data_IF_012665265741
#
_entry.id   IF_012665265741
#
_cell.length_a   1.000
_cell.length_b   1.000
_cell.length_c   1.000
_cell.angle_alpha   90.00
_cell.angle_beta   90.00
_cell.angle_gamma   90.00
#
_symmetry.space_group_name_H-M   'P 1'
#
loop_
_entity.id
_entity.type
_entity.pdbx_description
1 polymer ?
#
# COMPACT_ATOMS: atom_id res chain seq x y z
N UNK A 1 8.68 26.51 -9.07
CA UNK A 1 9.73 25.57 -8.12
C UNK A 1 9.79 26.26 -6.35
N UNK A 2 9.73 27.78 -6.38
CA UNK A 2 9.81 28.07 -4.98
C UNK A 2 8.41 27.81 -4.28
N UNK A 3 7.21 27.47 -4.27
CA UNK A 3 6.52 26.65 -3.58
C UNK A 3 6.99 25.21 -2.79
N UNK A 4 7.96 24.23 -3.44
CA UNK A 4 8.61 23.39 -2.95
C UNK A 4 9.27 23.58 -1.88
N UNK A 5 10.40 25.21 -1.74
CA UNK A 5 11.34 24.99 -0.94
C UNK A 5 10.74 25.94 0.58
N UNK A 6 9.36 26.23 0.47
CA UNK A 6 8.53 26.85 1.56
C UNK A 6 8.37 25.50 2.55
N UNK A 7 8.88 26.21 4.30
CA UNK A 7 8.45 25.00 5.16
C UNK A 7 7.20 24.75 5.44
N UNK A 8 6.17 25.79 4.99
CA UNK A 8 4.60 25.95 5.25
C UNK A 8 4.08 25.25 4.06
N UNK A 9 5.01 24.85 3.37
CA UNK A 9 4.16 23.67 1.79
C UNK A 9 4.39 22.04 2.46
N UNK A 10 5.13 22.14 3.21
CA UNK A 10 5.51 20.57 4.37
C UNK A 10 4.92 20.82 5.70
N UNK A 11 4.44 21.86 5.84
CA UNK A 11 4.07 21.62 7.31
C UNK A 11 2.46 21.89 7.39
N UNK A 12 1.44 22.11 6.38
CA UNK A 12 0.15 21.89 5.63
C UNK A 12 -0.21 20.62 5.71
N UNK A 13 0.27 19.40 5.34
CA UNK A 13 -0.54 18.18 5.55
C UNK A 13 -0.61 17.62 6.94
N UNK A 14 0.68 17.91 7.76
CA UNK A 14 0.49 17.64 9.14
C UNK A 14 -0.59 18.41 9.99
N UNK A 15 -1.30 19.32 9.41
CA UNK A 15 -2.61 20.05 10.39
C UNK A 15 -3.77 19.27 9.81
N UNK A 16 -3.78 18.24 9.12
CA UNK A 16 -5.03 17.22 8.76
C UNK A 16 -5.00 16.12 9.68
N UNK A 17 -6.28 15.99 10.43
CA UNK A 17 -6.21 14.66 11.45
C UNK A 17 -6.61 13.59 10.86
N UNK A 18 -7.00 13.57 9.28
CA UNK A 18 -6.84 12.55 8.62
C UNK A 18 -4.99 11.69 8.44
N UNK A 19 -4.53 12.96 7.96
CA UNK A 19 -3.17 12.90 7.36
C UNK A 19 -2.06 11.59 8.66
N UNK A 20 -3.03 12.30 10.28
CA UNK A 20 -1.75 11.60 10.91
C UNK A 20 -2.16 10.43 11.05
N UNK A 21 -3.97 10.19 11.68
CA UNK A 21 -4.44 8.70 11.42
C UNK A 21 -4.07 7.92 10.37
N UNK A 22 -3.70 8.28 9.12
CA UNK A 22 -3.10 7.48 7.95
C UNK A 22 -1.66 6.98 8.38
N UNK A 23 -1.22 7.78 8.82
CA UNK A 23 0.40 7.59 9.41
C UNK A 23 0.44 6.92 10.66
N UNK A 24 -0.34 7.10 11.56
CA UNK A 24 -0.32 5.78 12.38
C UNK A 24 -0.98 4.27 11.88
N UNK A 25 -1.77 4.40 11.18
CA UNK A 25 -2.00 3.07 10.23
C UNK A 25 -0.71 2.51 9.46
N UNK A 26 -0.17 3.59 8.47
CA UNK A 26 1.10 2.91 7.83
C UNK A 26 2.27 2.49 9.03
N UNK A 27 2.20 3.05 10.08
CA UNK A 27 3.47 2.66 11.01
C UNK A 27 2.94 1.54 11.84
N UNK A 28 1.91 1.39 12.32
CA UNK A 28 1.27 0.35 13.22
C UNK A 28 1.62 -0.94 12.73
N UNK A 29 1.71 -1.83 11.27
CA UNK A 29 2.72 -3.17 11.38
C UNK A 29 3.79 -2.53 12.00
N UNK A 30 4.54 -1.50 11.32
CA UNK A 30 6.04 -1.54 12.10
C UNK A 30 6.34 -1.78 13.57
N UNK A 31 5.29 -0.84 14.17
CA UNK A 31 5.26 -0.53 15.39
C UNK A 31 5.33 -2.35 16.33
N UNK A 32 4.00 -2.70 15.88
CA UNK A 32 3.71 -4.33 15.97
C UNK A 32 4.85 -5.36 15.99
N UNK A 33 5.31 -5.55 14.70
CA UNK A 33 6.50 -6.23 14.22
C UNK A 33 7.85 -6.37 15.41
N UNK A 34 8.31 -4.76 15.87
CA UNK A 34 9.37 -4.45 16.53
C UNK A 34 8.92 -4.97 17.92
N UNK A 35 7.86 -4.70 18.49
CA UNK A 35 7.05 -4.69 19.94
C UNK A 35 6.89 -6.55 19.94
N UNK A 36 7.21 -7.18 19.15
CA UNK A 36 6.95 -8.76 18.92
C UNK A 36 8.63 -9.43 18.36
N UNK A 37 9.46 -8.64 18.37
CA UNK A 37 10.94 -8.74 17.60
C UNK A 37 10.47 -10.33 16.49
N UNK A 38 10.07 -9.77 15.82
CA UNK A 38 9.56 -10.04 14.19
C UNK A 38 10.84 -9.93 13.37
N UNK A 39 11.10 -11.09 12.95
CA UNK A 39 12.66 -10.86 11.85
C UNK A 39 12.10 -9.89 10.32
N UNK A 40 12.68 -9.66 9.95
CA UNK A 40 13.03 -8.98 8.64
C UNK A 40 11.75 -9.57 7.44
N UNK A 41 11.59 -10.45 7.10
CA UNK A 41 10.86 -11.75 6.44
C UNK A 41 9.23 -11.07 6.88
N UNK A 42 8.70 -11.01 7.98
CA UNK A 42 7.44 -10.76 8.67
C UNK A 42 7.33 -9.34 8.17
N UNK A 43 8.11 -8.26 7.96
CA UNK A 43 7.89 -7.05 7.66
C UNK A 43 7.77 -6.80 6.25
N UNK A 44 8.86 -7.33 5.36
CA UNK A 44 8.28 -7.60 4.14
C UNK A 44 7.12 -8.20 3.51
N UNK A 45 6.69 -9.80 4.31
CA UNK A 45 5.32 -10.19 4.30
C UNK A 45 3.90 -8.98 4.87
N UNK A 46 4.21 -8.63 5.79
CA UNK A 46 3.46 -7.51 5.94
C UNK A 46 2.70 -6.47 5.31
N UNK A 47 4.19 -5.45 4.61
CA UNK A 47 4.16 -4.61 3.53
C UNK A 47 3.74 -5.17 1.92
N UNK A 48 4.03 -6.27 2.17
CA UNK A 48 3.16 -7.10 0.69
C UNK A 48 2.02 -7.52 0.74
N UNK A 49 1.40 -7.66 2.29
CA UNK A 49 0.19 -8.25 2.16
C UNK A 49 -0.64 -6.96 1.99
N UNK A 50 -0.28 -5.39 2.62
CA UNK A 50 -1.24 -4.89 2.75
C UNK A 50 -0.87 -4.04 0.76
N UNK A 51 -0.30 -4.36 0.34
CA UNK A 51 0.07 -4.22 -1.28
C UNK A 51 -1.15 -4.88 -1.61
N UNK A 52 -1.17 -5.92 -1.73
CA UNK A 52 -2.54 -6.89 -1.96
C UNK A 52 -3.71 -6.10 -1.70
N UNK A 53 -3.90 -5.92 -0.22
CA UNK A 53 -5.17 -5.56 0.21
C UNK A 53 -5.47 -3.79 -0.44
N UNK A 54 -4.30 -2.99 -1.03
CA UNK A 54 -4.13 -1.80 -1.61
C UNK A 54 -4.64 -1.82 -2.67
N UNK A 55 -4.56 -3.10 -3.61
CA UNK A 55 -4.76 -3.04 -4.86
C UNK A 55 -6.05 -4.18 -5.64
N UNK A 56 -6.29 -4.82 -3.98
CA UNK A 56 -8.29 -4.92 -4.02
C UNK A 56 -8.72 -3.87 -3.44
N UNK A 57 -8.80 -2.90 -2.95
CA UNK A 57 -9.12 -1.45 -2.89
C UNK A 57 -9.06 -0.68 -4.29
N UNK A 58 -8.02 -0.46 -4.93
CA UNK A 58 -8.19 0.01 -5.86
C UNK A 58 -8.60 -0.44 -7.04
N UNK A 59 -9.05 -1.93 -7.14
CA UNK A 59 -9.75 -2.39 -8.34
C UNK A 59 -11.46 -1.62 -7.94
N UNK A 60 -11.89 -1.91 -6.62
CA UNK A 60 -13.03 -0.98 -6.20
C UNK A 60 -13.48 0.35 -6.72
N UNK A 61 -11.72 1.01 -6.28
CA UNK A 61 -12.24 2.60 -6.37
C UNK A 61 -11.91 3.25 -8.17
N UNK A 62 -10.87 1.69 -8.85
CA UNK A 62 -11.51 2.64 -10.97
C UNK A 62 -12.96 2.21 -11.29
N UNK A 63 -13.69 1.09 -10.76
CA UNK A 63 -14.79 0.92 -11.16
C UNK A 63 -15.87 1.89 -10.59
N UNK A 64 -15.62 2.40 -9.16
CA UNK A 64 -16.43 3.43 -8.56
C UNK A 64 -15.92 4.57 -9.27
N UNK A 65 -14.79 5.11 -10.05
CA UNK A 65 -14.58 6.36 -10.43
C UNK A 65 -14.91 6.54 -12.37
N UNK A 66 -15.34 5.36 -12.27
CA UNK A 66 -15.58 5.25 -13.75
C UNK A 66 -17.45 5.87 -13.91
N UNK A 67 -17.79 4.97 -13.08
CA UNK A 67 -19.12 4.86 -12.63
C UNK A 67 -19.70 6.11 -12.62
N UNK A 68 -18.77 7.37 -11.33
CA UNK A 68 -19.21 8.11 -11.09
C UNK A 68 -18.71 9.40 -11.96
N UNK A 69 -17.97 8.80 -13.06
CA UNK A 69 -17.67 10.14 -13.94
C UNK A 69 -18.37 10.25 -15.20
N UNK A 70 -18.51 9.16 -15.89
CA UNK A 70 -19.45 9.01 -17.00
C UNK A 70 -20.61 8.06 -17.41
N UNK A 71 -20.95 7.72 -15.95
CA UNK A 71 -22.41 6.97 -16.13
C UNK A 71 -21.93 5.33 -16.56
N UNK A 72 -23.13 4.51 -16.98
CA UNK A 72 -23.42 3.53 -17.82
C UNK A 72 -21.96 2.87 -18.53
N UNK A 73 -21.48 4.46 -18.88
CA UNK A 73 -20.35 4.14 -20.83
C UNK A 73 -19.40 4.38 -20.16
N UNK A 74 -18.74 4.95 -19.11
CA UNK A 74 -17.60 5.16 -18.29
C UNK A 74 -17.70 3.88 -17.36
N UNK A 75 -18.22 3.11 -16.72
CA UNK A 75 -18.98 1.93 -16.36
C UNK A 75 -17.77 1.14 -17.03
N UNK A 76 -18.34 0.61 -18.07
CA UNK A 76 -17.40 -0.31 -19.60
C UNK A 76 -15.86 -0.10 -19.65
N UNK A 77 -15.16 1.04 -19.56
CA UNK A 77 -14.16 1.34 -19.85
C UNK A 77 -13.24 1.56 -18.45
N UNK A 78 -13.65 1.63 -17.07
CA UNK A 78 -13.11 1.24 -15.82
C UNK A 78 -13.42 -0.04 -15.40
N UNK A 79 -14.28 -0.99 -16.57
CA UNK A 79 -14.38 -2.50 -15.85
C UNK A 79 -13.24 -3.08 -16.83
N UNK A 80 -13.26 -2.54 -17.73
CA UNK A 80 -11.96 -3.08 -19.34
C UNK A 80 -10.39 -2.87 -17.98
N UNK A 81 -10.33 -1.49 -17.64
CA UNK A 81 -9.20 -0.86 -17.07
C UNK A 81 -8.92 -2.09 -15.72
N UNK A 82 -10.02 -1.97 -14.35
CA UNK A 82 -10.20 -2.88 -13.84
C UNK A 82 -9.32 -4.10 -14.15
N UNK A 83 -9.78 -4.95 -14.63
CA UNK A 83 -9.20 -5.87 -15.58
C UNK A 83 -8.45 -6.20 -16.02
N UNK A 84 -7.47 -5.06 -16.61
CA UNK A 84 -6.33 -4.73 -16.59
C UNK A 84 -5.42 -4.58 -15.62
N UNK A 85 -5.52 -3.94 -14.57
CA UNK A 85 -5.54 -3.86 -13.09
C UNK A 85 -4.76 -4.60 -13.06
N UNK A 86 -5.84 -5.48 -12.13
CA UNK A 86 -5.98 -7.44 -11.52
C UNK A 86 -5.00 -8.09 -12.21
N UNK A 87 -4.62 -8.16 -13.60
CA UNK A 87 -3.38 -8.79 -14.11
C UNK A 87 -2.09 -8.04 -14.29
N UNK A 88 -1.85 -6.88 -14.68
CA UNK A 88 -0.51 -6.31 -14.14
C UNK A 88 -0.15 -6.42 -12.97
N UNK A 89 -1.10 -5.50 -12.06
CA UNK A 89 -0.83 -5.26 -10.62
C UNK A 89 -0.70 -6.72 -10.03
N UNK A 90 -1.59 -7.46 -10.33
CA UNK A 90 -1.50 -8.69 -9.41
C UNK A 90 -0.25 -9.64 -9.57
N UNK A 91 0.01 -9.72 -11.57
CA UNK A 91 1.46 -9.84 -11.77
C UNK A 91 2.53 -9.74 -11.20
N UNK A 92 2.92 -8.06 -10.52
CA UNK A 92 3.99 -7.77 -9.57
C UNK A 92 3.77 -8.00 -8.50
N UNK A 93 2.20 -8.33 -7.87
CA UNK A 93 2.25 -8.73 -6.40
C UNK A 93 2.56 -10.28 -6.85
N UNK A 94 2.27 -10.69 -7.04
CA UNK A 94 2.13 -12.14 -6.98
C UNK A 94 4.07 -12.75 -7.49
N UNK A 95 4.63 -11.90 -8.21
CA UNK A 95 6.12 -12.29 -8.69
C UNK A 95 7.18 -11.58 -6.85
N UNK A 96 6.52 -10.94 -6.78
CA UNK A 96 6.84 -10.84 -5.18
C UNK A 96 6.63 -11.62 -4.53
N UNK A 97 5.67 -12.23 -3.87
CA UNK A 97 5.14 -13.17 -3.18
C UNK A 97 6.23 -14.38 -2.89
N UNK A 98 6.26 -14.81 -4.58
CA UNK A 98 7.06 -15.99 -4.88
C UNK A 98 8.88 -15.79 -4.22
N UNK A 99 9.34 -14.37 -4.48
CA UNK A 99 10.35 -13.96 -3.82
C UNK A 99 10.59 -13.99 -2.35
N UNK A 100 9.73 -13.32 -1.81
CA UNK A 100 9.40 -12.75 -0.19
C UNK A 100 9.44 -14.81 0.22
N UNK A 101 8.34 -15.53 0.17
CA UNK A 101 7.87 -16.72 0.33
C UNK A 101 9.61 -17.92 0.75
N UNK A 102 10.53 -17.74 -0.61
CA UNK A 102 11.26 -18.15 -0.80
C UNK A 102 12.71 -17.98 -0.11
N UNK A 103 12.66 -16.49 -0.19
CA UNK A 103 13.70 -15.87 0.81
C UNK A 103 13.35 -16.67 2.25
N UNK A 104 11.88 -17.11 2.64
CA UNK A 104 11.42 -17.14 3.79
C UNK A 104 11.20 -18.90 4.21
N UNK A 105 11.68 -19.06 3.42
CA UNK A 105 12.07 -20.59 3.31
C UNK A 105 10.66 -21.49 3.63
N UNK A 106 8.92 -20.69 3.67
CA UNK A 106 7.88 -20.84 3.72
C UNK A 106 6.91 -21.79 2.78
N UNK A 107 6.85 -22.85 2.41
CA UNK A 107 6.48 -23.68 1.85
C UNK A 107 4.86 -23.37 1.91
N UNK A 108 4.41 -22.74 0.80
CA UNK A 108 3.08 -22.30 0.79
C UNK A 108 2.53 -22.49 -0.53
N UNK A 109 1.25 -23.66 -0.35
CA UNK A 109 1.23 -23.46 -1.77
C UNK A 109 -0.01 -22.25 -2.39
N UNK A 110 0.17 -21.83 -3.71
CA UNK A 110 -0.27 -20.68 -3.97
C UNK A 110 -1.51 -20.61 -4.48
N UNK A 111 -2.41 -20.48 -3.05
CA UNK A 111 -4.16 -19.95 -2.62
C UNK A 111 -3.70 -18.49 -1.66
N UNK A 112 -4.43 -17.66 -1.80
CA UNK A 112 -4.38 -16.58 -1.32
C UNK A 112 -4.91 -16.71 0.29
N UNK A 113 -5.67 -18.12 0.29
CA UNK A 113 -5.83 -18.40 1.79
C UNK A 113 -4.91 -19.25 2.22
N UNK A 114 -3.67 -19.56 1.52
CA UNK A 114 -2.81 -20.58 2.44
C UNK A 114 -1.67 -19.27 3.14
N UNK A 115 -1.64 -18.12 1.99
CA UNK A 115 -0.98 -17.15 2.45
C UNK A 115 -1.23 -16.34 3.12
N UNK A 116 -2.74 -16.16 3.76
CA UNK A 116 -3.15 -15.83 4.94
C UNK A 116 -3.24 -16.58 6.18
N UNK A 117 -3.23 -18.09 6.17
CA UNK A 117 -3.48 -18.80 7.32
C UNK A 117 -1.29 -19.08 7.69
N UNK A 118 -0.85 -18.54 6.56
CA UNK A 118 0.72 -19.12 6.86
C UNK A 118 1.27 -17.35 7.45
N UNK A 119 0.63 -16.33 7.12
CA UNK A 119 1.02 -14.71 7.76
C UNK A 119 0.60 -14.78 9.18
N UNK A 120 -0.87 -15.50 9.43
CA UNK A 120 -1.88 -15.66 10.20
C UNK A 120 -1.04 -16.65 11.99
N UNK A 121 -0.50 -18.16 11.65
CA UNK A 121 0.01 -18.84 12.16
C UNK A 121 1.44 -18.69 12.16
N UNK A 122 2.25 -17.75 11.50
CA UNK A 122 3.70 -17.68 11.85
C UNK A 122 3.63 -16.30 12.60
N UNK A 123 3.01 -15.50 13.06
CA UNK A 123 2.97 -14.17 13.13
C UNK A 123 1.62 -13.71 14.08
N UNK A 124 1.65 -14.28 15.58
CA UNK A 124 0.57 -13.56 16.30
C UNK A 124 0.20 -12.12 16.00
N UNK A 125 -1.32 -12.37 15.84
CA UNK A 125 -1.60 -10.83 15.91
C UNK A 125 -1.60 -9.85 14.25
N UNK A 126 -0.93 -10.56 13.34
CA UNK A 126 -0.54 -10.22 12.08
C UNK A 126 -2.19 -10.44 11.93
N UNK A 127 -3.37 -10.99 11.77
CA UNK A 127 -4.36 -10.98 11.18
C UNK A 127 -5.06 -9.97 11.54
N UNK A 128 -5.01 -9.64 12.65
CA UNK A 128 -5.84 -8.12 13.49
C UNK A 128 -5.46 -7.16 12.30
N UNK A 129 -4.12 -6.47 12.40
CA UNK A 129 -3.64 -5.84 11.73
C UNK A 129 -3.75 -6.21 10.02
N UNK A 130 -4.01 -7.14 9.68
CA UNK A 130 -4.33 -7.12 8.06
C UNK A 130 -5.97 -6.89 8.15
N UNK A 131 -6.89 -7.29 8.91
CA UNK A 131 -8.13 -6.86 8.77
C UNK A 131 -8.54 -5.32 9.22
N UNK A 132 -7.55 -4.60 10.18
CA UNK A 132 -7.82 -3.49 10.52
C UNK A 132 -7.31 -2.50 9.23
N UNK A 133 -6.15 -3.18 8.80
CA UNK A 133 -6.29 -2.15 7.78
C UNK A 133 -7.19 -2.44 6.10
N UNK A 134 -7.60 -3.58 5.79
CA UNK A 134 -8.69 -3.73 4.67
C UNK A 134 -10.23 -2.80 5.40
N UNK A 135 -10.61 -2.79 6.80
CA UNK A 135 -11.28 -1.95 7.24
C UNK A 135 -11.17 -0.11 6.94
N UNK A 136 -10.13 -0.09 7.36
CA UNK A 136 -9.73 1.25 6.74
C UNK A 136 -9.50 1.35 5.26
N UNK A 137 -9.16 0.61 4.65
CA UNK A 137 -9.37 0.79 3.40
C UNK A 137 -10.66 0.98 2.53
N UNK A 138 -11.88 -0.19 2.98
CA UNK A 138 -13.13 -0.14 2.93
C UNK A 138 -14.01 1.03 3.61
N UNK A 139 -13.54 1.81 4.69
CA UNK A 139 -13.76 2.96 5.12
C UNK A 139 -13.37 4.06 4.32
N UNK A 140 -11.74 4.35 3.47
CA UNK A 140 -11.59 5.11 3.02
C UNK A 140 -12.63 5.42 1.21
N UNK A 141 -12.65 4.27 1.34
CA UNK A 141 -12.86 4.34 -0.16
C UNK A 141 -15.15 4.53 0.02
N UNK A 142 -15.26 4.08 1.46
CA UNK A 142 -16.77 4.16 1.39
C UNK A 142 -16.88 6.22 1.77
N UNK A 143 -15.83 6.88 2.43
CA UNK A 143 -15.51 8.43 2.68
C UNK A 143 -15.47 9.14 1.31
N UNK A 144 -14.53 8.15 0.55
CA UNK A 144 -14.40 9.15 -0.68
C UNK A 144 -15.50 9.20 -1.68
N UNK A 145 -16.35 8.05 -1.98
CA UNK A 145 -17.43 8.32 -2.85
C UNK A 145 -18.68 8.07 -2.17
N UNK A 146 -18.38 8.82 -1.16
CA UNK A 146 -19.72 9.25 -0.30
C UNK A 146 -20.99 9.90 -1.17
N UNK A 147 -22.36 9.83 -1.15
CA UNK A 147 -22.84 11.23 -2.23
C UNK A 147 -22.67 12.77 -1.94
N UNK A 148 -22.52 12.80 -0.29
CA UNK A 148 -22.69 14.50 0.07
C UNK A 148 -21.47 14.84 0.01
N UNK A 149 -20.32 14.64 -0.50
CA UNK A 149 -19.12 15.46 -0.45
C UNK A 149 -18.40 16.14 -1.41
N UNK A 150 -19.25 16.38 -2.56
CA UNK A 150 -18.94 17.30 -3.78
C UNK A 150 -18.25 16.35 -4.62
N UNK A 151 -18.17 16.62 -6.03
CA UNK A 151 -17.80 16.16 -7.63
C UNK A 151 -16.65 15.96 -7.35
N UNK A 152 -15.54 16.22 -6.89
CA UNK A 152 -13.76 16.14 -7.05
C UNK A 152 -13.71 14.08 -7.31
N UNK A 153 -14.68 13.91 -8.55
CA UNK A 153 -14.25 12.18 -8.86
C UNK A 153 -12.77 12.39 -9.14
N UNK A 154 -11.29 11.52 -8.50
CA UNK A 154 -10.46 11.47 -9.11
C UNK A 154 -10.26 10.59 -10.46
N UNK A 155 -9.34 11.05 -11.16
CA UNK A 155 -9.49 10.47 -12.54
C UNK A 155 -9.41 9.09 -12.40
N UNK A 156 -10.28 8.27 -13.65
CA UNK A 156 -9.97 6.42 -13.28
C UNK A 156 -8.33 6.07 -13.62
N UNK A 157 -7.44 6.81 -14.54
CA UNK A 157 -6.04 6.56 -14.52
C UNK A 157 -4.98 6.76 -13.13
N UNK A 158 -5.48 8.33 -12.53
CA UNK A 158 -4.97 8.52 -11.00
C UNK A 158 -5.08 7.16 -10.19
N UNK A 159 -6.59 7.03 -9.97
CA UNK A 159 -7.02 5.64 -8.98
C UNK A 159 -5.92 4.69 -9.71
N UNK A 160 -5.95 4.21 -11.10
CA UNK A 160 -4.98 3.50 -11.37
C UNK A 160 -3.87 3.13 -10.95
N UNK A 161 -2.75 4.45 -11.08
CA UNK A 161 -1.67 4.24 -10.60
C UNK A 161 -1.03 4.76 -9.25
N UNK A 162 -2.19 5.00 -8.59
CA UNK A 162 -2.06 5.24 -7.01
C UNK A 162 -1.14 4.31 -6.25
N UNK A 163 -1.19 2.83 -6.14
CA UNK A 163 -0.75 1.87 -5.53
C UNK A 163 0.46 1.95 -6.20
N UNK A 164 1.26 1.84 -7.32
CA UNK A 164 2.48 1.54 -7.67
C UNK A 164 3.45 2.20 -7.46
N UNK A 165 3.41 3.56 -6.51
CA UNK A 165 4.62 3.84 -5.87
C UNK A 165 4.98 2.69 -4.48
N UNK A 166 3.92 2.27 -4.31
CA UNK A 166 4.44 1.36 -2.78
C UNK A 166 5.03 0.21 -3.21
N UNK A 167 4.34 0.07 -4.28
CA UNK A 167 5.36 -1.27 -5.19
C UNK A 167 6.47 -0.80 -5.53
N UNK A 168 7.10 0.03 -6.20
CA UNK A 168 8.22 0.34 -6.15
C UNK A 168 9.62 0.19 -4.80
N UNK A 169 8.68 1.00 -3.77
CA UNK A 169 9.27 0.97 -2.43
C UNK A 169 9.57 -0.41 -1.93
N UNK A 170 8.90 -1.11 -1.80
CA UNK A 170 8.79 -2.77 -2.18
C UNK A 170 10.38 -3.50 -2.63
N UNK A 171 9.93 -2.96 -4.08
CA UNK A 171 11.33 -3.46 -5.07
C UNK A 171 12.46 -3.31 -4.29
N UNK A 172 12.80 -2.20 -4.09
CA UNK A 172 13.70 -1.26 -3.13
C UNK A 172 14.34 -2.35 -2.33
N UNK A 173 13.19 -2.30 -1.09
CA UNK A 173 13.45 -2.82 -0.02
C UNK A 173 14.27 -4.14 -0.31
N UNK A 174 13.58 -4.61 -0.85
CA UNK A 174 13.58 -6.37 -1.35
C UNK A 174 14.95 -6.09 -1.35
N UNK A 175 15.38 -5.54 -3.01
CA UNK A 175 16.69 -6.25 -3.40
C UNK A 175 17.84 -5.58 -2.39
N UNK A 176 17.57 -4.44 -1.65
CA UNK A 176 18.37 -4.23 -0.83
C UNK A 176 18.43 -4.71 0.41
N UNK A 177 17.65 -5.75 1.25
CA UNK A 177 17.78 -6.49 1.76
C UNK A 177 18.37 -7.71 1.56
N UNK A 178 17.88 -8.11 0.72
CA UNK A 178 18.75 -9.60 -0.24
C UNK A 178 20.10 -9.22 -0.38
N UNK A 179 20.52 -8.15 -0.66
CA UNK A 179 22.05 -7.65 -0.91
C UNK A 179 23.12 -7.45 0.49
N UNK A 180 22.02 -7.04 1.13
CA UNK A 180 22.74 -6.88 2.81
C UNK A 180 22.05 -8.21 3.18
N UNK A 181 21.51 -9.46 3.03
CA UNK A 181 21.75 -10.80 3.68
C UNK A 181 22.87 -11.13 2.69
N UNK A 182 23.41 -11.24 1.49
CA UNK A 182 23.86 -12.05 0.77
C UNK A 182 25.55 -11.10 1.36
N UNK A 183 26.17 -10.02 1.57
CA UNK A 183 26.88 -9.03 2.28
C UNK A 183 27.43 -9.24 3.53
N UNK A 184 26.57 -8.84 4.41
CA UNK A 184 26.36 -8.57 6.16
C UNK A 184 26.46 -10.09 6.89
N UNK A 185 25.02 -10.80 6.07
CA UNK A 185 24.07 -12.12 6.75
C UNK A 185 23.14 -11.31 7.53
N UNK A 186 22.42 -10.08 7.44
CA UNK A 186 21.42 -9.52 7.92
C UNK A 186 20.41 -8.62 7.16
N UNK A 187 19.45 -9.36 6.96
CA UNK A 187 18.36 -8.71 5.92
C UNK A 187 17.96 -7.33 6.63
N UNK A 188 18.15 -6.56 7.73
CA UNK A 188 17.36 -6.33 8.53
C UNK A 188 17.51 -4.66 7.83
N UNK A 189 18.58 -4.09 7.40
CA UNK A 189 19.22 -3.14 6.70
C UNK A 189 18.43 -2.92 5.74
N UNK A 190 17.94 -3.74 4.73
CA UNK A 190 16.94 -3.63 3.62
C UNK A 190 15.38 -3.25 4.15
N UNK A 191 14.85 -4.07 5.46
CA UNK A 191 13.71 -3.09 6.44
C UNK A 191 13.84 -2.18 6.37
N UNK A 192 14.83 -1.53 7.37
CA UNK A 192 15.49 -0.01 7.76
C UNK A 192 15.41 1.16 6.66
N UNK A 193 15.33 0.56 5.10
CA UNK A 193 15.59 1.14 3.95
C UNK A 193 14.00 1.34 3.81
N UNK A 194 13.27 0.16 3.90
CA UNK A 194 12.03 0.27 3.02
C UNK A 194 10.48 1.00 4.16
N UNK A 195 11.59 0.89 5.60
CA UNK A 195 10.38 1.88 6.75
C UNK A 195 10.99 3.33 6.48
N UNK A 196 11.87 3.76 5.78
CA UNK A 196 12.78 4.93 5.90
C UNK A 196 12.38 5.42 4.24
N UNK A 197 11.93 4.68 3.44
CA UNK A 197 11.61 5.14 1.77
C UNK A 197 9.95 5.01 2.29
N UNK A 198 8.80 4.06 2.69
CA UNK A 198 7.99 4.48 3.11
C UNK A 198 7.46 5.69 4.01
N UNK A 199 8.01 6.13 4.57
CA UNK A 199 7.77 6.95 5.86
C UNK A 199 8.08 8.42 4.75
N UNK A 200 9.06 8.61 3.71
CA UNK A 200 9.31 9.49 3.10
C UNK A 200 8.29 9.41 2.09
N UNK A 201 7.51 8.53 1.39
CA UNK A 201 6.50 8.11 -0.04
C UNK A 201 5.12 8.85 0.70
N UNK A 202 5.01 8.46 2.19
CA UNK A 202 3.98 9.03 2.42
C UNK A 202 4.00 10.43 2.72
N UNK A 203 4.93 11.15 2.71
CA UNK A 203 4.79 12.84 3.83
C UNK A 203 5.03 13.40 2.08
N UNK A 204 5.58 13.07 1.08
CA UNK A 204 5.40 13.18 -0.36
C UNK A 204 4.11 13.12 -0.80
N UNK A 205 3.47 12.13 -1.03
CA UNK A 205 2.16 11.80 -1.59
C UNK A 205 1.40 12.63 -1.13
N UNK A 206 1.02 12.96 0.42
CA UNK A 206 0.49 13.82 0.87
C UNK A 206 0.51 15.42 0.56
N UNK A 207 1.88 15.67 0.81
CA UNK A 207 2.06 17.30 0.07
C UNK A 207 1.74 17.31 -0.92
N UNK A 208 1.55 16.24 -2.19
CA UNK A 208 1.40 16.68 -4.00
C UNK A 208 -0.26 16.70 -3.62
N UNK A 209 -0.98 15.64 -3.09
CA UNK A 209 -2.50 15.90 -3.11
C UNK A 209 -3.40 16.82 -2.59
N UNK A 210 -2.61 17.41 -1.61
CA UNK A 210 -3.11 18.95 -1.28
C UNK A 210 -3.29 20.08 -1.77
N UNK A 211 -1.20 20.20 -2.86
CA UNK A 211 -0.87 21.34 -3.31
C UNK A 211 -1.96 21.21 -4.59
N UNK A 212 -2.64 20.28 -5.18
CA UNK A 212 -3.84 20.39 -6.69
C UNK A 212 -5.15 20.77 -5.85
N UNK A 213 -5.49 20.52 -4.59
CA UNK A 213 -6.67 20.63 -3.98
C UNK A 213 -7.42 22.20 -3.90
N UNK A 214 -6.44 23.08 -4.26
CA UNK A 214 -6.35 24.43 -3.88
C UNK A 214 -5.69 25.15 -5.37
#
# INVERSE_FOLDING_TARGET
MEKYLTASYWLRPLRDPLTWLAMVVDLSPIVFALMNDWGATAFVLLYWAENVIIGVATFFRIIAAGAAKHGLGGFAGALFLAAFFCVHYGMFCFVHGIFIFNFADINVAFLPTDAFEAITSLYQGAGIILVLMALFQLAAIIADYWPSRGKHFVDVKEEMFAPYGRVVVLHLGIFVGVAALMSVGDPMIGVFLLILFRAGFSIIGRAWRESNAG
#
